data_IF_965768340014
#
_entry.id   IF_965768340014
#
_cell.length_a   1.000
_cell.length_b   1.000
_cell.length_c   1.000
_cell.angle_alpha   90.00
_cell.angle_beta   90.00
_cell.angle_gamma   90.00
#
_symmetry.space_group_name_H-M   'P 1'
#
loop_
_entity.id
_entity.type
_entity.pdbx_description
1 polymer ?
#
# COMPACT_ATOMS: atom_id res chain seq x y z
N UNK A 1 -46.11 -29.72 -39.03
CA UNK A 1 -45.14 -28.51 -39.30
C UNK A 1 -44.96 -27.67 -38.31
N UNK A 2 -43.48 -27.16 -38.28
CA UNK A 2 -42.72 -26.34 -37.11
C UNK A 2 -43.24 -25.20 -37.74
N UNK A 3 -43.74 -24.47 -36.95
CA UNK A 3 -44.11 -22.33 -37.49
C UNK A 3 -42.78 -21.79 -37.26
N UNK A 4 -42.35 -20.84 -37.77
CA UNK A 4 -40.48 -20.21 -38.16
C UNK A 4 -41.29 -18.44 -36.87
N UNK A 5 -40.67 -18.55 -35.85
CA UNK A 5 -41.05 -17.09 -35.22
C UNK A 5 -39.96 -16.34 -35.46
N UNK A 6 -40.28 -14.75 -35.72
CA UNK A 6 -39.65 -13.87 -36.92
C UNK A 6 -38.41 -13.76 -35.54
N UNK A 7 -36.85 -13.32 -35.65
CA UNK A 7 -36.36 -12.79 -34.80
C UNK A 7 -36.66 -11.69 -35.00
N UNK A 8 -36.95 -10.54 -34.14
CA UNK A 8 -36.64 -9.16 -33.91
C UNK A 8 -34.93 -8.72 -33.70
N UNK A 9 -34.82 -7.52 -34.94
CA UNK A 9 -33.49 -6.88 -34.74
C UNK A 9 -33.01 -6.31 -33.37
N UNK A 10 -32.08 -7.15 -32.51
CA UNK A 10 -31.51 -6.28 -31.45
C UNK A 10 -31.10 -4.78 -31.53
N UNK A 11 -31.71 -4.46 -31.23
CA UNK A 11 -31.56 -3.08 -30.59
C UNK A 11 -30.16 -2.43 -30.52
N UNK A 12 -29.07 -2.27 -30.87
CA UNK A 12 -27.66 -1.85 -30.50
C UNK A 12 -27.84 -1.00 -29.42
N UNK A 13 -28.00 -1.28 -27.85
CA UNK A 13 -27.92 -0.19 -26.79
C UNK A 13 -26.55 0.47 -27.39
N UNK A 14 -26.79 2.41 -26.87
CA UNK A 14 -25.76 3.47 -27.33
C UNK A 14 -24.59 2.89 -26.13
N UNK A 15 -22.71 2.21 -26.25
CA UNK A 15 -22.09 2.41 -25.22
C UNK A 15 -22.09 3.86 -24.51
N UNK A 16 -22.26 3.66 -23.11
CA UNK A 16 -22.03 4.92 -22.45
C UNK A 16 -20.39 5.67 -22.77
N UNK A 17 -20.59 6.69 -22.93
CA UNK A 17 -19.26 8.20 -22.89
C UNK A 17 -18.49 7.51 -21.71
N UNK A 18 -16.96 6.60 -22.43
CA UNK A 18 -15.81 6.95 -21.83
C UNK A 18 -15.97 7.78 -20.69
N UNK A 19 -15.70 8.27 -19.10
CA UNK A 19 -15.63 8.65 -18.21
C UNK A 19 -14.29 9.82 -18.65
N UNK A 20 -14.87 11.01 -18.20
CA UNK A 20 -13.27 11.60 -18.82
C UNK A 20 -12.16 11.62 -18.05
N UNK A 21 -10.82 11.33 -18.56
CA UNK A 21 -9.68 10.82 -17.84
C UNK A 21 -9.49 11.90 -16.18
N UNK A 22 -9.79 11.24 -15.67
CA UNK A 22 -9.78 12.23 -14.04
C UNK A 22 -8.42 12.66 -14.23
N UNK A 23 -8.43 13.49 -13.21
CA UNK A 23 -7.02 14.49 -13.00
C UNK A 23 -6.13 13.35 -12.66
N UNK A 24 -5.11 12.96 -13.93
CA UNK A 24 -3.97 11.88 -13.75
C UNK A 24 -2.81 12.59 -13.08
N UNK A 25 -2.79 13.80 -13.18
CA UNK A 25 -1.59 14.55 -12.46
C UNK A 25 -2.49 14.52 -10.67
N UNK A 26 -3.20 14.79 -10.29
CA UNK A 26 -3.64 14.75 -9.04
C UNK A 26 -3.13 13.50 -8.77
N UNK A 27 -3.88 12.31 -9.23
CA UNK A 27 -3.64 10.73 -9.17
C UNK A 27 -1.83 10.51 -8.80
N UNK A 28 -0.82 11.12 -9.77
CA UNK A 28 0.52 11.17 -9.52
C UNK A 28 1.19 11.64 -8.37
N UNK A 29 0.43 12.31 -8.04
CA UNK A 29 1.19 13.71 -6.81
C UNK A 29 0.51 12.85 -5.72
N UNK A 30 -0.62 12.54 -5.41
CA UNK A 30 -1.35 11.27 -4.38
C UNK A 30 -0.14 10.25 -4.33
N UNK A 31 0.03 9.84 -5.15
CA UNK A 31 0.56 8.52 -5.30
C UNK A 31 2.18 8.62 -5.10
N UNK A 32 2.97 10.00 -5.77
CA UNK A 32 4.28 10.55 -4.62
C UNK A 32 4.38 10.63 -3.52
N UNK A 33 3.41 11.36 -2.54
CA UNK A 33 3.35 11.48 -1.19
C UNK A 33 3.51 10.12 -0.71
N UNK A 34 2.43 8.93 -1.41
CA UNK A 34 2.34 7.74 -0.52
C UNK A 34 4.48 6.95 -0.91
N UNK A 35 4.73 7.18 -1.68
CA UNK A 35 6.22 6.81 -2.05
C UNK A 35 6.71 7.15 -1.32
N UNK A 36 7.01 8.72 -0.93
CA UNK A 36 7.53 9.73 0.13
C UNK A 36 7.54 8.90 1.56
N UNK A 37 6.50 8.84 1.89
CA UNK A 37 6.14 8.47 3.21
C UNK A 37 6.38 7.44 2.98
N UNK A 38 6.69 6.15 2.56
CA UNK A 38 6.96 5.43 2.74
C UNK A 38 8.39 5.04 2.25
N UNK A 39 9.24 6.05 1.39
CA UNK A 39 10.65 5.97 1.55
C UNK A 39 11.19 6.27 2.93
N UNK A 40 10.41 7.38 3.67
CA UNK A 40 10.71 7.99 4.76
C UNK A 40 11.17 6.78 6.34
N UNK A 41 9.67 5.63 5.58
CA UNK A 41 9.55 4.86 7.18
C UNK A 41 10.58 3.95 6.82
N UNK A 42 11.21 3.41 5.62
CA UNK A 42 12.03 2.55 5.61
C UNK A 42 13.77 2.93 5.74
N UNK A 43 13.78 4.53 5.64
CA UNK A 43 15.14 4.90 5.32
C UNK A 43 15.42 4.43 7.09
N UNK A 44 14.63 5.29 8.45
CA UNK A 44 14.28 5.52 10.05
C UNK A 44 14.55 3.76 10.00
N UNK A 45 14.06 2.83 9.18
CA UNK A 45 14.25 1.21 9.73
C UNK A 45 15.29 0.63 9.93
N UNK A 46 15.75 1.30 8.74
CA UNK A 46 17.55 1.05 7.72
C UNK A 46 18.50 2.11 8.57
N UNK A 47 18.41 2.97 9.49
CA UNK A 47 19.11 3.59 10.15
C UNK A 47 19.27 2.93 11.62
N UNK A 48 17.98 2.42 11.37
CA UNK A 48 17.84 1.62 13.22
C UNK A 48 19.26 0.61 12.87
N UNK A 49 19.12 -0.11 11.87
CA UNK A 49 19.42 -1.60 12.01
C UNK A 49 21.26 -1.23 11.97
N UNK A 50 21.56 -0.45 11.38
CA UNK A 50 22.59 -0.16 11.25
C UNK A 50 23.74 0.65 13.03
N UNK A 51 22.55 0.90 13.77
CA UNK A 51 23.30 1.66 14.87
C UNK A 51 24.12 0.27 15.76
N UNK A 52 25.29 0.55 15.89
CA UNK A 52 26.16 -0.30 17.64
C UNK A 52 24.80 -0.29 18.68
N UNK A 53 24.39 0.49 18.86
CA UNK A 53 23.60 0.17 20.02
C UNK A 53 22.63 -0.86 19.94
N UNK A 54 22.22 -1.24 18.59
CA UNK A 54 21.01 -1.67 18.75
C UNK A 54 21.51 -2.92 17.93
N UNK A 55 22.68 -3.25 17.18
CA UNK A 55 23.24 -4.65 17.33
C UNK A 55 23.19 -5.34 18.33
N UNK A 56 23.90 -4.91 19.93
CA UNK A 56 23.90 -5.27 20.83
C UNK A 56 22.82 -6.33 21.48
N UNK A 57 21.69 -5.67 21.62
CA UNK A 57 20.84 -5.86 21.92
C UNK A 57 19.81 -6.37 21.27
N UNK A 58 19.64 -8.15 21.07
CA UNK A 58 19.13 -9.35 20.23
C UNK A 58 17.53 -8.97 20.26
N UNK A 59 16.79 -8.54 21.68
CA UNK A 59 15.67 -8.10 21.36
C UNK A 59 15.06 -6.98 21.11
N UNK A 60 15.94 -6.22 20.92
CA UNK A 60 16.11 -4.55 20.08
C UNK A 60 16.15 -5.16 18.80
N UNK A 61 16.60 -5.78 18.50
CA UNK A 61 16.72 -5.87 16.34
C UNK A 61 15.00 -7.06 16.76
N UNK A 62 15.12 -7.91 17.43
CA UNK A 62 13.49 -8.71 16.90
C UNK A 62 12.52 -7.92 16.96
N UNK A 63 12.15 -6.21 17.88
CA UNK A 63 11.14 -5.83 18.26
C UNK A 63 11.12 -4.37 16.77
N UNK A 64 12.40 -4.43 16.63
CA UNK A 64 12.51 -3.17 15.15
C UNK A 64 12.05 -4.06 13.95
N UNK A 65 12.50 -5.46 13.69
CA UNK A 65 12.19 -6.05 12.91
C UNK A 65 10.81 -6.33 12.77
N UNK A 66 10.15 -7.07 14.07
CA UNK A 66 8.41 -7.05 13.94
C UNK A 66 7.93 -5.35 13.43
N UNK A 67 8.14 -4.54 14.40
CA UNK A 67 7.81 -2.87 13.85
C UNK A 67 7.94 -2.57 12.67
N UNK A 68 9.10 -3.00 11.91
CA UNK A 68 8.90 -2.89 10.75
C UNK A 68 8.28 -3.54 9.51
N UNK A 69 7.92 -4.65 9.79
CA UNK A 69 7.38 -5.72 9.03
C UNK A 69 6.06 -5.66 9.05
N UNK A 70 5.38 -5.08 10.62
CA UNK A 70 4.06 -5.15 10.79
C UNK A 70 3.95 -3.95 11.90
N UNK A 71 3.60 -2.95 12.08
CA UNK A 71 3.36 -1.98 13.09
C UNK A 71 2.49 -2.03 13.85
N UNK A 72 2.35 -2.35 15.19
CA UNK A 72 1.52 -2.51 15.83
C UNK A 72 2.08 -1.87 16.97
N UNK A 73 0.67 -0.86 18.27
CA UNK A 73 0.78 -0.95 19.04
C UNK A 73 1.84 -1.90 20.48
N UNK A 74 1.69 -3.26 19.94
CA UNK A 74 2.75 -4.02 20.94
C UNK A 74 4.01 -3.83 20.15
N UNK A 75 4.14 -3.91 18.98
CA UNK A 75 5.68 -3.67 18.85
C UNK A 75 6.18 -2.20 18.46
N UNK A 76 5.89 -1.58 18.39
CA UNK A 76 5.81 0.19 19.25
C UNK A 76 6.59 0.11 20.58
N UNK A 77 5.55 -0.70 21.58
CA UNK A 77 6.03 -0.21 22.80
C UNK A 77 7.55 -1.11 23.34
N UNK A 78 7.47 -2.34 22.93
CA UNK A 78 8.72 -3.11 22.64
C UNK A 78 9.73 -2.41 21.77
N UNK A 79 9.88 -2.09 20.87
CA UNK A 79 11.04 -1.05 20.49
C UNK A 79 11.17 0.35 21.72
N UNK A 80 10.01 0.86 22.44
CA UNK A 80 10.63 2.34 23.31
C UNK A 80 10.95 1.16 24.43
N UNK A 81 10.69 0.21 25.01
CA UNK A 81 11.23 -0.79 26.23
C UNK A 81 12.74 -0.95 25.85
N UNK A 82 13.00 -1.86 24.43
CA UNK A 82 13.99 -2.45 24.30
C UNK A 82 15.04 -1.66 23.65
N UNK A 83 14.78 -0.46 22.47
CA UNK A 83 15.77 0.24 22.26
C UNK A 83 16.26 1.35 22.17
N UNK A 84 15.92 1.96 23.57
CA UNK A 84 16.23 3.10 24.08
C UNK A 84 17.38 3.12 25.41
#
# INVERSE_FOLDING_TARGET
APVAQPLAPALSQPTPPAAPPGDAQGEMFERYKEILQQQQSQQAADAAQGNPRHLNNPKCQFWLAQNRTAPTDKSQANVLEFCY
#
